data_IF_694682339254
#
_entry.id   IF_694682339254
#
_cell.length_a   1.000
_cell.length_b   1.000
_cell.length_c   1.000
_cell.angle_alpha   90.00
_cell.angle_beta   90.00
_cell.angle_gamma   90.00
#
_symmetry.space_group_name_H-M   'P 1'
#
loop_
_entity.id
_entity.type
_entity.pdbx_description
1 polymer ?
#
# COMPACT_ATOMS: atom_id res chain seq x y z
N UNK A 1 -24.53 55.81 -64.00
CA UNK A 1 -23.37 54.95 -64.55
C UNK A 1 -22.85 54.43 -63.37
N UNK A 2 -22.90 52.62 -63.03
CA UNK A 2 -21.63 51.93 -62.10
C UNK A 2 -22.62 51.91 -60.75
N UNK A 3 -23.87 51.64 -60.49
CA UNK A 3 -24.17 50.94 -59.21
C UNK A 3 -23.99 49.65 -59.09
N UNK A 4 -24.25 48.99 -60.44
CA UNK A 4 -24.28 47.45 -60.49
C UNK A 4 -22.85 46.36 -60.11
N UNK A 5 -21.70 47.47 -60.19
CA UNK A 5 -20.70 46.60 -59.81
C UNK A 5 -20.32 46.52 -58.26
N UNK A 6 -21.24 47.40 -57.11
CA UNK A 6 -20.88 46.99 -56.06
C UNK A 6 -21.65 45.90 -55.06
N UNK A 7 -22.60 46.07 -55.86
CA UNK A 7 -23.83 44.47 -55.29
C UNK A 7 -23.34 43.66 -55.77
N UNK A 8 -22.34 43.23 -56.89
CA UNK A 8 -21.62 41.80 -57.58
C UNK A 8 -20.34 41.49 -56.60
N UNK A 9 -19.91 42.89 -56.25
CA UNK A 9 -18.14 42.47 -55.42
C UNK A 9 -19.04 42.31 -54.51
N UNK A 10 -19.83 42.52 -53.54
CA UNK A 10 -20.52 42.53 -52.43
C UNK A 10 -20.80 41.16 -52.11
N UNK A 11 -21.79 40.95 -53.11
CA UNK A 11 -22.21 39.00 -53.23
C UNK A 11 -21.20 38.26 -53.35
N UNK A 12 -20.21 38.52 -54.13
CA UNK A 12 -18.65 37.81 -54.61
C UNK A 12 -18.00 37.72 -53.35
N UNK A 13 -17.92 38.45 -52.16
CA UNK A 13 -17.10 38.63 -51.16
C UNK A 13 -17.93 37.56 -50.41
N UNK A 14 -19.63 37.68 -49.99
CA UNK A 14 -20.22 36.90 -49.47
C UNK A 14 -20.01 35.36 -49.78
N UNK A 15 -20.04 35.42 -51.17
CA UNK A 15 -20.32 33.64 -51.27
C UNK A 15 -18.64 32.97 -50.89
N UNK A 16 -17.21 34.28 -51.37
CA UNK A 16 -16.67 33.61 -50.70
C UNK A 16 -16.36 33.96 -48.80
N UNK A 17 -16.54 34.28 -48.26
CA UNK A 17 -16.82 34.35 -46.50
C UNK A 17 -17.33 33.14 -46.16
N UNK A 18 -18.77 32.66 -46.98
CA UNK A 18 -19.32 31.76 -46.64
C UNK A 18 -18.93 29.67 -47.26
N UNK A 19 -17.79 30.32 -48.42
CA UNK A 19 -17.25 28.91 -48.72
C UNK A 19 -16.47 28.89 -47.56
N UNK A 20 -15.14 29.78 -47.19
CA UNK A 20 -14.14 29.82 -46.38
C UNK A 20 -14.69 29.39 -44.89
N UNK A 21 -15.85 29.85 -44.27
CA UNK A 21 -16.54 29.54 -43.29
C UNK A 21 -16.55 27.52 -43.56
N UNK A 22 -17.20 27.44 -44.55
CA UNK A 22 -17.73 25.92 -44.66
C UNK A 22 -15.99 25.02 -44.65
N UNK A 23 -15.37 25.66 -45.60
CA UNK A 23 -13.61 25.14 -45.64
C UNK A 23 -13.16 24.97 -44.16
N UNK A 24 -13.44 26.38 -43.31
CA UNK A 24 -12.72 25.98 -41.87
C UNK A 24 -13.38 24.77 -40.98
N UNK A 25 -14.77 24.69 -41.27
CA UNK A 25 -15.70 24.07 -40.30
C UNK A 25 -15.34 22.19 -40.92
N UNK A 26 -15.12 21.92 -42.11
CA UNK A 26 -14.79 20.59 -42.59
C UNK A 26 -13.10 20.60 -42.09
N UNK A 27 -12.40 21.50 -42.16
CA UNK A 27 -10.93 21.25 -41.69
C UNK A 27 -10.88 20.96 -40.05
N UNK A 28 -11.63 21.52 -39.45
CA UNK A 28 -12.24 21.29 -37.99
C UNK A 28 -12.47 20.18 -37.53
N UNK A 29 -13.54 19.34 -38.70
CA UNK A 29 -13.90 17.84 -38.09
C UNK A 29 -13.19 16.80 -38.63
N UNK A 30 -12.03 17.45 -40.10
CA UNK A 30 -11.08 16.75 -40.04
C UNK A 30 -10.02 16.25 -38.78
N UNK A 31 -9.69 18.04 -38.22
CA UNK A 31 -8.76 17.25 -37.58
C UNK A 31 -9.18 16.91 -35.93
N UNK A 32 -10.50 17.11 -35.44
CA UNK A 32 -11.22 16.62 -34.53
C UNK A 32 -11.30 14.63 -34.85
N UNK A 33 -11.21 14.08 -35.71
CA UNK A 33 -11.17 12.95 -36.20
C UNK A 33 -10.24 12.35 -36.40
N UNK A 34 -9.20 13.14 -36.63
CA UNK A 34 -7.95 12.34 -37.30
C UNK A 34 -6.43 12.87 -36.57
N UNK A 35 -6.91 13.85 -36.39
CA UNK A 35 -5.24 14.57 -35.23
C UNK A 35 -5.76 14.45 -33.72
N UNK A 36 -6.73 14.93 -33.16
CA UNK A 36 -7.08 14.59 -32.26
C UNK A 36 -7.73 12.84 -31.97
N UNK A 37 -6.87 12.32 -32.13
CA UNK A 37 -7.30 10.69 -31.59
C UNK A 37 -7.45 11.38 -30.24
N UNK A 38 -8.46 11.18 -29.58
CA UNK A 38 -8.36 11.21 -28.02
C UNK A 38 -7.69 10.20 -27.44
N UNK A 39 -6.18 9.54 -26.96
CA UNK A 39 -6.29 9.09 -26.27
C UNK A 39 -7.46 8.22 -25.45
N UNK A 40 -8.47 7.67 -25.85
CA UNK A 40 -9.38 6.72 -25.00
C UNK A 40 -8.47 5.74 -23.93
N UNK A 41 -7.59 6.89 -22.88
CA UNK A 41 -7.00 5.94 -21.80
C UNK A 41 -7.72 4.74 -21.43
N UNK A 42 -7.46 3.42 -21.50
CA UNK A 42 -7.98 2.32 -21.44
C UNK A 42 -8.38 2.46 -19.83
N UNK A 43 -9.61 3.39 -19.52
CA UNK A 43 -9.85 3.17 -18.13
C UNK A 43 -10.02 1.51 -17.53
N UNK A 44 -10.26 0.58 -18.50
CA UNK A 44 -10.07 -0.47 -17.99
C UNK A 44 -8.73 -1.06 -17.13
N UNK A 45 -7.52 -0.88 -17.87
CA UNK A 45 -6.78 -1.18 -17.03
C UNK A 45 -6.18 -0.49 -16.07
N UNK A 46 -6.82 0.52 -15.96
CA UNK A 46 -6.42 1.91 -14.52
C UNK A 46 -7.42 1.19 -13.49
N UNK A 47 -8.78 0.48 -14.16
CA UNK A 47 -9.37 0.40 -13.04
C UNK A 47 -9.35 -0.92 -12.45
N UNK A 48 -8.66 -1.76 -13.60
CA UNK A 48 -8.45 -3.02 -12.65
C UNK A 48 -6.93 -3.15 -11.95
N UNK A 49 -6.20 -2.10 -12.33
CA UNK A 49 -5.15 -1.80 -11.41
C UNK A 49 -5.33 -1.40 -9.64
N UNK A 50 -6.29 -0.14 -9.98
CA UNK A 50 -6.82 0.19 -8.56
C UNK A 50 -7.86 -0.79 -7.94
N UNK A 51 -8.16 -1.68 -8.59
CA UNK A 51 -9.29 -2.65 -7.72
C UNK A 51 -7.81 -3.73 -7.12
N UNK A 52 -6.90 -4.18 -8.07
CA UNK A 52 -5.94 -5.20 -7.25
C UNK A 52 -5.23 -4.11 -6.06
N UNK A 53 -5.23 -3.46 -6.33
CA UNK A 53 -4.62 -2.56 -5.23
C UNK A 53 -5.46 -2.13 -3.69
N UNK A 54 -6.75 -2.05 -3.75
CA UNK A 54 -7.76 -1.90 -3.32
C UNK A 54 -7.61 -3.78 -2.37
N UNK A 55 -7.89 -4.55 -3.15
CA UNK A 55 -7.47 -5.84 -2.59
C UNK A 55 -6.32 -6.05 -1.79
N UNK A 56 -5.26 -5.70 -2.11
CA UNK A 56 -4.01 -5.23 -1.40
C UNK A 56 -3.75 -4.75 0.18
N UNK A 57 -4.43 -3.37 -0.12
CA UNK A 57 -4.88 -2.36 1.15
C UNK A 57 -5.63 -3.42 2.32
N UNK A 58 -6.36 -3.31 1.47
CA UNK A 58 -7.63 -4.51 2.38
C UNK A 58 -7.09 -5.83 3.36
N UNK A 59 -6.00 -7.02 2.66
CA UNK A 59 -5.33 -7.55 3.31
C UNK A 59 -4.03 -6.81 4.19
N UNK A 60 -3.56 -5.57 3.93
CA UNK A 60 -2.67 -5.34 4.77
C UNK A 60 -3.03 -4.65 5.47
N UNK A 61 -4.51 -3.88 6.24
CA UNK A 61 -5.17 -3.74 7.19
C UNK A 61 -5.57 -4.68 7.82
N UNK A 62 -5.68 -5.64 7.32
CA UNK A 62 -6.31 -7.24 8.19
C UNK A 62 -4.91 -7.86 8.63
N UNK A 63 -3.70 -7.52 8.51
CA UNK A 63 -2.36 -8.05 8.75
C UNK A 63 -2.19 -7.21 10.06
N UNK A 64 -2.71 -5.76 9.70
CA UNK A 64 -1.96 -5.02 10.89
C UNK A 64 -2.46 -5.32 11.66
N UNK A 65 -4.40 -5.54 11.68
CA UNK A 65 -4.77 -5.52 13.12
C UNK A 65 -4.38 -7.18 13.66
N UNK A 66 -3.97 -8.22 12.54
CA UNK A 66 -3.40 -9.42 13.84
C UNK A 66 -2.15 -9.36 14.39
N UNK A 67 -1.02 -7.89 13.51
CA UNK A 67 0.15 -7.63 13.92
C UNK A 67 -0.32 -7.53 15.50
N UNK A 68 -1.13 -6.54 15.73
CA UNK A 68 -1.55 -5.20 16.61
C UNK A 68 -2.20 -6.56 17.78
N UNK A 69 -2.72 -7.77 17.69
CA UNK A 69 -3.39 -8.93 18.50
C UNK A 69 -1.94 -9.38 18.92
N UNK A 70 -1.25 -9.94 18.23
CA UNK A 70 -0.13 -10.67 18.80
C UNK A 70 0.80 -9.51 19.41
N UNK A 71 0.97 -8.10 18.92
CA UNK A 71 1.82 -7.56 20.26
C UNK A 71 0.54 -7.10 21.18
N UNK A 72 0.09 -7.03 21.64
CA UNK A 72 -0.64 -7.09 22.73
C UNK A 72 -0.69 -8.05 23.60
N UNK A 73 -0.77 -9.23 23.12
CA UNK A 73 -0.40 -10.64 23.38
C UNK A 73 1.03 -11.02 24.20
N UNK A 74 2.16 -10.53 23.11
CA UNK A 74 3.82 -10.56 23.64
C UNK A 74 3.72 -9.51 24.97
N UNK A 75 3.26 -8.12 25.03
CA UNK A 75 3.11 -7.27 26.11
C UNK A 75 2.58 -7.69 27.27
N UNK A 76 1.34 -8.45 27.39
CA UNK A 76 0.57 -9.10 28.54
C UNK A 76 1.63 -10.00 28.46
N UNK A 77 1.81 -10.94 28.38
CA UNK A 77 3.03 -12.27 28.37
C UNK A 77 3.93 -11.94 29.80
N UNK A 78 3.87 -12.92 30.56
CA UNK A 78 4.54 -13.05 31.67
C UNK A 78 5.54 -14.07 31.65
N UNK A 79 6.66 -14.11 31.28
CA UNK A 79 7.69 -15.08 30.42
C UNK A 79 8.40 -15.84 31.36
N UNK A 80 7.36 -16.86 32.21
CA UNK A 80 7.98 -17.75 32.67
C UNK A 80 8.07 -19.20 32.41
N UNK A 81 8.81 -19.88 32.83
CA UNK A 81 9.57 -21.32 32.33
C UNK A 81 8.80 -22.16 31.99
N UNK A 82 7.85 -22.48 32.63
CA UNK A 82 6.57 -22.83 32.43
C UNK A 82 5.43 -22.85 31.06
N UNK A 83 5.68 -21.58 30.45
CA UNK A 83 4.82 -21.08 29.54
C UNK A 83 5.44 -21.42 27.96
N UNK A 84 6.21 -22.84 27.55
CA UNK A 84 6.68 -22.95 26.47
C UNK A 84 6.03 -22.58 25.57
N UNK A 85 4.39 -23.07 25.71
CA UNK A 85 3.55 -23.59 25.01
C UNK A 85 3.14 -22.44 24.32
N UNK A 86 2.75 -21.36 25.02
CA UNK A 86 2.25 -20.24 24.71
C UNK A 86 3.46 -19.63 23.98
N UNK A 87 4.65 -20.02 24.23
CA UNK A 87 5.94 -19.03 23.17
C UNK A 87 5.93 -19.81 21.50
N UNK A 88 5.55 -21.04 21.61
CA UNK A 88 5.58 -21.94 20.64
C UNK A 88 3.92 -21.30 19.66
N UNK A 89 2.99 -21.27 20.19
CA UNK A 89 1.84 -20.36 19.62
C UNK A 89 2.09 -19.41 19.37
N UNK A 90 2.92 -18.21 19.84
CA UNK A 90 3.05 -17.16 19.36
C UNK A 90 4.35 -16.94 18.10
N UNK A 91 5.02 -17.62 17.91
CA UNK A 91 6.14 -18.01 17.27
C UNK A 91 5.01 -18.70 15.64
N UNK A 92 4.42 -19.47 16.32
CA UNK A 92 3.38 -20.09 14.80
C UNK A 92 2.16 -19.29 14.35
N UNK A 93 1.96 -17.75 15.26
CA UNK A 93 1.41 -16.75 15.21
C UNK A 93 2.42 -15.55 14.08
N UNK A 94 3.23 -15.38 14.17
CA UNK A 94 4.25 -15.09 13.66
C UNK A 94 4.61 -14.90 12.23
N UNK A 95 4.72 -16.53 12.27
CA UNK A 95 5.14 -17.52 11.04
C UNK A 95 4.87 -17.51 10.15
N UNK A 96 2.83 -17.33 10.90
CA UNK A 96 1.86 -17.14 10.05
C UNK A 96 1.15 -15.84 8.75
N UNK A 97 2.28 -14.83 9.72
CA UNK A 97 1.95 -13.50 9.24
C UNK A 97 3.62 -13.68 7.92
N UNK A 98 4.65 -14.01 8.52
CA UNK A 98 5.47 -14.33 7.60
C UNK A 98 5.22 -15.10 6.08
N UNK A 99 4.44 -16.17 6.33
CA UNK A 99 4.03 -16.87 5.47
C UNK A 99 3.11 -16.56 3.72
N UNK A 100 2.01 -14.88 4.30
CA UNK A 100 1.80 -13.96 3.66
C UNK A 100 1.83 -14.14 1.99
N UNK A 101 3.40 -13.48 2.66
CA UNK A 101 4.21 -13.38 1.51
C UNK A 101 4.73 -14.66 0.33
N UNK A 102 5.02 -15.58 1.15
CA UNK A 102 5.38 -17.22 -0.06
C UNK A 102 3.98 -17.23 -1.02
N UNK A 103 2.49 -17.35 0.13
CA UNK A 103 1.53 -17.74 -0.83
C UNK A 103 0.98 -17.12 -1.51
N UNK A 104 1.43 -15.66 -1.60
CA UNK A 104 1.04 -14.49 -2.72
C UNK A 104 1.90 -14.77 -3.88
N UNK A 105 2.72 -15.43 -3.91
CA UNK A 105 3.97 -16.06 -5.08
C UNK A 105 5.16 -15.27 -5.05
N UNK A 106 5.50 -14.47 -3.84
CA UNK A 106 6.80 -13.54 -2.95
C UNK A 106 6.82 -12.48 -3.99
N UNK A 107 5.15 -12.07 -4.07
CA UNK A 107 4.95 -10.36 -4.56
C UNK A 107 5.56 -9.78 -4.02
N UNK A 108 6.12 -8.50 -4.22
CA UNK A 108 6.50 -7.55 -3.54
C UNK A 108 5.52 -6.69 -3.03
N UNK A 109 4.51 -6.44 -3.38
CA UNK A 109 3.44 -5.83 -2.60
C UNK A 109 2.80 -6.61 -1.06
N UNK A 110 3.25 -7.79 -0.99
CA UNK A 110 2.92 -8.65 0.38
C UNK A 110 3.74 -8.59 1.24
N UNK A 111 5.19 -8.02 0.93
CA UNK A 111 6.49 -7.60 1.94
C UNK A 111 6.39 -7.38 3.26
N UNK A 112 5.42 -6.85 3.46
CA UNK A 112 4.51 -6.20 4.13
C UNK A 112 4.65 -6.97 5.72
N UNK A 113 4.43 -8.40 5.02
CA UNK A 113 4.40 -9.52 5.80
C UNK A 113 5.49 -10.03 6.55
N UNK A 114 6.83 -10.10 5.74
CA UNK A 114 8.14 -10.52 6.10
C UNK A 114 8.89 -9.13 7.22
N UNK A 115 8.42 -7.84 7.15
CA UNK A 115 8.59 -7.01 7.76
C UNK A 115 8.08 -7.18 9.15
N UNK A 116 6.58 -6.97 9.01
CA UNK A 116 6.17 -6.81 10.53
C UNK A 116 6.17 -7.96 11.30
N UNK A 117 6.30 -9.50 10.47
CA UNK A 117 7.10 -10.74 11.53
C UNK A 117 8.23 -10.35 11.65
N UNK A 118 9.09 -10.22 11.01
CA UNK A 118 10.86 -10.14 11.69
C UNK A 118 10.95 -8.78 12.90
N UNK A 119 10.03 -7.44 12.68
CA UNK A 119 9.48 -6.88 13.98
C UNK A 119 8.86 -7.34 15.18
N UNK A 120 7.89 -8.45 14.85
CA UNK A 120 7.23 -9.22 16.17
C UNK A 120 8.46 -9.86 16.85
N UNK A 121 8.88 -10.78 15.78
CA UNK A 121 9.91 -11.55 16.90
C UNK A 121 10.82 -10.80 17.14
N UNK A 122 11.57 -10.15 16.83
CA UNK A 122 13.03 -9.60 17.81
C UNK A 122 11.96 -8.61 18.84
N UNK A 123 11.19 -8.03 19.03
CA UNK A 123 10.35 -7.46 20.32
C UNK A 123 10.07 -8.20 21.09
N UNK A 124 9.41 -9.72 20.57
CA UNK A 124 9.35 -11.07 21.14
C UNK A 124 10.56 -11.60 22.31
N UNK A 125 11.87 -11.72 21.33
CA UNK A 125 12.66 -12.29 21.85
C UNK A 125 13.61 -11.04 22.60
N UNK A 126 13.40 -9.80 22.79
CA UNK A 126 13.94 -8.88 23.64
C UNK A 126 13.20 -8.93 24.86
N UNK A 127 11.82 -9.11 24.59
CA UNK A 127 11.14 -9.46 25.61
C UNK A 127 11.15 -10.84 26.59
N UNK A 128 11.41 -11.66 25.95
CA UNK A 128 12.52 -12.82 26.91
C UNK A 128 13.32 -12.64 26.97
N UNK A 129 14.64 -12.39 26.70
CA UNK A 129 15.88 -11.89 27.11
C UNK A 129 15.60 -10.98 28.42
N UNK A 130 14.72 -9.85 28.58
CA UNK A 130 14.77 -9.17 29.43
C UNK A 130 14.22 -9.50 30.76
N UNK A 131 13.20 -10.67 30.70
CA UNK A 131 12.56 -11.55 31.21
C UNK A 131 13.18 -12.18 32.46
N UNK A 132 14.37 -12.96 31.60
CA UNK A 132 15.60 -13.88 31.93
C UNK A 132 16.57 -13.26 32.67
N UNK A 133 17.36 -11.51 32.36
CA UNK A 133 18.02 -11.23 32.87
C UNK A 133 17.54 -10.40 34.62
N UNK A 134 16.03 -9.71 34.28
CA UNK A 134 15.19 -9.66 35.84
C UNK A 134 15.69 -10.80 36.44
N UNK A 135 15.32 -11.75 36.53
CA UNK A 135 15.46 -13.20 37.03
C UNK A 135 16.53 -13.27 37.79
N UNK A 136 17.30 -13.73 36.76
CA UNK A 136 18.94 -13.79 37.09
C UNK A 136 19.50 -12.52 38.05
N UNK A 137 18.89 -11.66 37.94
CA UNK A 137 19.37 -10.33 38.44
C UNK A 137 18.85 -10.46 40.20
N UNK A 138 17.57 -10.73 40.13
CA UNK A 138 17.40 -11.53 41.59
C UNK A 138 17.77 -12.82 42.29
N UNK A 139 18.00 -13.41 41.69
CA UNK A 139 19.07 -14.75 42.00
C UNK A 139 20.14 -14.36 42.26
N UNK A 140 21.19 -13.50 41.54
CA UNK A 140 22.15 -13.19 42.40
C UNK A 140 22.32 -12.11 43.66
N UNK A 141 21.23 -11.35 43.84
CA UNK A 141 20.96 -10.18 45.01
C UNK A 141 20.99 -10.95 45.81
N UNK A 142 19.67 -12.26 45.85
CA UNK A 142 19.29 -13.12 46.98
C UNK A 142 20.63 -14.06 47.93
N UNK A 143 21.47 -13.85 46.34
CA UNK A 143 22.11 -15.11 47.02
C UNK A 143 23.33 -13.99 47.85
N UNK A 144 23.81 -12.85 47.22
CA UNK A 144 24.39 -12.24 47.82
C UNK A 144 24.28 -11.72 49.14
N UNK A 145 22.97 -11.37 49.42
CA UNK A 145 22.04 -11.36 50.93
C UNK A 145 22.22 -12.52 51.94
N UNK A 146 22.20 -13.29 50.93
CA UNK A 146 22.52 -14.81 52.29
C UNK A 146 23.88 -14.64 52.67
N UNK A 147 25.37 -14.62 51.51
CA UNK A 147 26.50 -14.27 51.69
C UNK A 147 26.86 -13.37 52.64
N UNK A 148 26.07 -12.34 52.72
CA UNK A 148 26.06 -11.29 53.98
C UNK A 148 25.94 -11.27 55.22
N UNK A 149 24.17 -12.17 55.48
CA UNK A 149 23.97 -12.81 56.69
C UNK A 149 24.81 -14.18 57.34
N UNK A 150 25.35 -14.62 57.01
CA UNK A 150 26.42 -15.83 56.81
C UNK A 150 28.08 -15.23 57.85
N UNK A 151 28.02 -14.08 57.68
CA UNK A 151 29.70 -13.19 57.89
C UNK A 151 28.71 -12.50 59.32
#
# INVERSE_FOLDING_TARGET
MKTDNLSESFWRRIKFILLFTLAIVLLYIIQTKFIVKIPVVDNGELLEAISNYETIIKKQNEYTEKVKNIHEEVKAMEFDIHQVQKKDEINKKIFGIRSVYKENKMNSKYFFGIQSANILQIYFDTREEHSSMLKNKKIIMDNLNECKANI
#
